data_IF_786477368665
#
_entry.id   IF_786477368665
#
_cell.length_a   1.000
_cell.length_b   1.000
_cell.length_c   1.000
_cell.angle_alpha   90.00
_cell.angle_beta   90.00
_cell.angle_gamma   90.00
#
_symmetry.space_group_name_H-M   'P 1'
#
loop_
_entity.id
_entity.type
_entity.pdbx_description
1 polymer ?
#
# COMPACT_ATOMS: atom_id res chain seq x y z
N UNK A 1 9.53 -7.19 26.89
CA UNK A 1 10.78 -6.71 26.16
C UNK A 1 10.79 -6.21 24.91
N UNK A 2 10.28 -6.23 24.04
CA UNK A 2 10.57 -6.26 22.84
C UNK A 2 9.47 -5.59 22.13
N UNK A 3 9.56 -4.91 20.97
CA UNK A 3 8.92 -3.96 20.22
C UNK A 3 7.83 -4.41 19.77
N UNK A 4 6.81 -3.77 19.84
CA UNK A 4 5.56 -3.99 19.38
C UNK A 4 5.56 -4.34 17.91
N UNK A 5 4.60 -5.28 17.30
CA UNK A 5 4.82 -5.93 16.00
C UNK A 5 3.27 -5.01 15.80
N UNK A 6 3.52 -3.87 14.64
CA UNK A 6 2.52 -3.43 13.98
C UNK A 6 2.23 -3.58 12.47
N UNK A 7 1.12 -4.06 12.75
CA UNK A 7 0.74 -5.14 11.43
C UNK A 7 -0.05 -3.89 10.29
N UNK A 8 0.15 -3.49 9.26
CA UNK A 8 -0.42 -3.39 8.14
C UNK A 8 0.11 -3.38 6.73
N UNK A 9 -1.45 -3.61 6.15
CA UNK A 9 -1.96 -4.08 5.33
C UNK A 9 -1.33 -2.97 3.62
N UNK A 10 -0.47 -3.33 2.53
CA UNK A 10 -0.57 -2.50 1.47
C UNK A 10 -0.79 -3.49 0.28
N UNK A 11 -1.59 -2.64 -0.20
CA UNK A 11 -2.47 -3.15 -2.05
C UNK A 11 -1.27 -2.53 -2.86
N UNK A 12 -0.65 -3.38 -3.97
CA UNK A 12 -0.32 -2.37 -5.38
C UNK A 12 -1.28 -2.88 -6.24
N UNK A 13 -2.46 -1.99 -6.76
CA UNK A 13 -3.42 -2.33 -7.82
C UNK A 13 -2.30 -1.94 -9.20
N UNK A 14 -2.97 -2.98 -9.52
CA UNK A 14 -1.76 -2.92 -10.73
C UNK A 14 -3.17 -2.31 -12.31
N UNK A 15 -3.30 -1.75 -12.90
CA UNK A 15 -3.50 -0.95 -14.16
C UNK A 15 -3.13 -2.36 -15.42
N UNK A 16 -4.31 -2.03 -16.28
CA UNK A 16 -4.24 -2.94 -17.63
C UNK A 16 -2.67 -2.97 -18.54
N UNK A 17 -2.15 -1.30 -18.02
CA UNK A 17 -0.89 -0.74 -18.56
C UNK A 17 0.99 -1.52 -17.74
N UNK A 18 0.17 -2.28 -17.01
CA UNK A 18 1.40 -2.47 -16.04
C UNK A 18 1.83 -1.60 -15.02
N UNK A 19 0.92 -0.30 -14.75
CA UNK A 19 1.43 0.61 -14.12
C UNK A 19 0.82 0.60 -12.37
N UNK A 20 1.21 0.85 -11.70
CA UNK A 20 1.57 0.53 -9.65
C UNK A 20 0.43 1.49 -9.33
N UNK A 21 -0.73 1.72 -8.45
CA UNK A 21 -1.13 2.88 -7.97
C UNK A 21 -0.55 3.43 -6.99
N UNK A 22 0.37 4.80 -6.56
CA UNK A 22 1.13 5.35 -5.40
C UNK A 22 -0.50 6.34 -4.93
N UNK A 23 0.16 6.74 -3.60
CA UNK A 23 -0.81 7.64 -2.72
C UNK A 23 0.36 8.75 -2.03
N UNK A 24 0.29 9.80 -2.72
CA UNK A 24 1.44 10.77 -1.65
C UNK A 24 0.46 11.24 -0.44
N UNK A 25 0.70 11.19 0.97
CA UNK A 25 0.17 12.05 2.16
C UNK A 25 0.23 13.51 1.69
N UNK A 26 -1.02 13.48 2.23
CA UNK A 26 -1.66 15.29 2.34
C UNK A 26 -0.53 16.36 2.97
N UNK A 27 -0.41 17.57 3.00
CA UNK A 27 0.77 18.19 4.23
C UNK A 27 -0.51 18.23 5.74
N UNK A 28 0.84 18.15 6.49
CA UNK A 28 -0.10 18.34 7.59
C UNK A 28 -0.24 16.63 8.68
N UNK A 29 0.27 15.81 7.83
CA UNK A 29 -0.12 14.58 8.06
C UNK A 29 1.57 13.83 8.27
N UNK A 30 1.96 13.23 9.28
CA UNK A 30 2.81 12.38 9.71
C UNK A 30 3.57 11.72 7.88
N UNK A 31 4.75 11.97 8.11
CA UNK A 31 5.33 11.82 6.33
C UNK A 31 4.68 11.99 5.30
N UNK A 32 4.02 13.26 5.45
CA UNK A 32 3.76 14.11 4.57
C UNK A 32 4.62 14.50 3.21
N UNK A 33 4.51 14.06 2.06
CA UNK A 33 4.95 14.66 0.93
C UNK A 33 5.51 13.20 0.56
N UNK A 34 5.62 12.15 0.99
CA UNK A 34 5.90 10.65 0.58
C UNK A 34 4.70 9.81 0.25
N UNK A 35 5.10 9.20 -1.02
CA UNK A 35 4.55 8.32 -1.77
C UNK A 35 4.16 6.92 -0.90
N UNK A 36 3.28 6.01 -1.27
CA UNK A 36 3.20 5.13 -0.44
C UNK A 36 1.79 4.07 -1.22
N UNK A 37 2.18 3.04 -1.08
CA UNK A 37 1.23 2.25 -1.50
C UNK A 37 -0.31 2.26 -0.87
N UNK A 38 -1.16 2.20 -1.31
CA UNK A 38 -2.77 2.32 -0.60
C UNK A 38 -2.71 1.45 0.10
N UNK A 39 -3.05 1.92 1.92
CA UNK A 39 -3.70 0.46 2.76
C UNK A 39 -3.77 1.14 4.48
N UNK A 40 -3.80 -0.09 4.91
CA UNK A 40 -3.71 1.04 6.39
C UNK A 40 -3.42 -0.50 7.23
N UNK A 41 -3.51 0.07 8.56
CA UNK A 41 -3.71 -0.85 9.83
C UNK A 41 -4.46 -2.29 9.89
N UNK A 42 -3.88 -2.95 10.42
CA UNK A 42 -4.99 -4.26 10.23
C UNK A 42 -5.50 -4.20 11.90
N UNK A 43 -7.26 -4.27 11.81
CA UNK A 43 -7.27 -3.46 13.11
C UNK A 43 -8.07 -5.17 13.47
N UNK A 44 -8.51 -4.84 14.92
CA UNK A 44 -8.77 -6.29 15.73
C UNK A 44 -9.55 -7.42 15.13
N UNK A 45 -9.41 -7.99 14.62
CA UNK A 45 -10.50 -9.54 14.27
C UNK A 45 -10.97 -8.99 12.63
N UNK A 46 -9.79 -8.57 11.76
CA UNK A 46 -9.65 -8.56 10.66
C UNK A 46 -8.10 -9.50 10.22
N UNK A 47 -9.05 -9.90 8.81
CA UNK A 47 -7.59 -10.36 8.15
C UNK A 47 -7.11 -9.38 7.69
N UNK A 48 -5.46 -9.56 6.96
CA UNK A 48 -5.06 -8.25 6.74
C UNK A 48 -5.89 -8.22 5.01
N UNK A 49 -6.50 -8.93 4.34
CA UNK A 49 -7.41 -9.05 3.33
C UNK A 49 -8.66 -8.60 3.33
N UNK A 50 -9.54 -8.23 4.95
CA UNK A 50 -10.41 -7.41 5.23
C UNK A 50 -9.80 -6.02 5.43
N UNK A 51 -9.20 -5.76 6.11
CA UNK A 51 -8.12 -4.34 6.48
C UNK A 51 -8.07 -4.01 4.80
N UNK A 52 -7.42 -4.85 3.85
CA UNK A 52 -7.45 -4.29 2.92
C UNK A 52 -8.81 -3.97 1.94
N UNK A 53 -9.57 -4.46 1.95
CA UNK A 53 -10.97 -4.56 1.04
C UNK A 53 -11.67 -3.38 2.06
N UNK A 54 -11.32 -3.12 3.11
CA UNK A 54 -12.14 -1.76 4.29
C UNK A 54 -11.26 -0.33 3.68
N UNK A 55 -10.12 -0.52 3.54
CA UNK A 55 -9.13 0.67 3.32
C UNK A 55 -8.94 1.05 1.95
N UNK A 56 -9.39 -0.04 0.94
CA UNK A 56 -9.25 0.41 -0.31
C UNK A 56 -10.66 1.43 -0.85
N UNK A 57 -12.09 0.42 0.30
CA UNK A 57 -13.28 1.85 -0.14
C UNK A 57 -13.46 2.63 0.50
N UNK A 58 -12.70 3.05 1.80
CA UNK A 58 -12.39 4.15 2.63
C UNK A 58 -11.26 5.10 1.75
N UNK A 59 -10.67 4.56 1.26
CA UNK A 59 -9.10 6.00 0.46
C UNK A 59 -9.15 6.00 -0.62
N UNK A 60 -10.30 5.31 -1.77
CA UNK A 60 -10.44 5.25 -3.16
C UNK A 60 -11.56 4.66 -3.42
N UNK A 61 -12.43 4.79 -2.78
CA UNK A 61 -13.84 4.48 -3.32
C UNK A 61 -14.21 2.88 -4.33
N UNK A 62 -12.92 1.93 -4.12
CA UNK A 62 -13.10 0.92 -4.82
C UNK A 62 -13.41 -0.43 -4.01
N UNK A 63 -14.11 -1.39 -4.90
CA UNK A 63 -14.42 -2.48 -4.20
C UNK A 63 -13.62 -3.64 -4.62
N UNK A 64 -12.87 -4.37 -3.81
CA UNK A 64 -12.26 -5.34 -4.07
C UNK A 64 -12.63 -6.79 -3.63
N UNK A 65 -13.30 -7.24 -4.26
CA UNK A 65 -13.16 -8.51 -3.93
C UNK A 65 -12.00 -9.60 -3.50
N UNK A 66 -11.85 -10.57 -2.09
CA UNK A 66 -11.21 -10.99 -1.07
C UNK A 66 -10.34 -11.98 -2.56
N UNK A 67 -11.16 -13.39 -3.33
CA UNK A 67 -10.01 -13.68 -4.42
C UNK A 67 -9.09 -12.83 -5.20
N UNK A 68 -9.26 -11.82 -5.46
CA UNK A 68 -8.43 -11.00 -6.25
C UNK A 68 -7.43 -10.18 -4.98
N UNK A 69 -7.10 -10.25 -4.30
CA UNK A 69 -5.93 -10.00 -3.57
C UNK A 69 -5.12 -11.25 -3.39
N UNK A 70 -3.55 -11.07 -4.35
CA UNK A 70 -2.96 -12.13 -4.17
C UNK A 70 -1.49 -11.42 -3.47
N UNK A 71 -1.63 -12.56 -2.28
CA UNK A 71 0.25 -11.86 -1.48
C UNK A 71 1.73 -12.11 -2.21
N UNK A 72 1.94 -10.78 -2.44
CA UNK A 72 3.39 -10.66 -3.14
C UNK A 72 4.61 -10.85 -2.37
N UNK A 73 4.65 -9.80 -1.51
CA UNK A 73 5.83 -9.88 -0.69
C UNK A 73 5.44 -9.30 0.68
N UNK A 74 6.47 -8.70 1.40
CA UNK A 74 6.54 -8.15 2.68
C UNK A 74 7.41 -7.39 2.98
N UNK A 75 7.38 -6.18 3.98
CA UNK A 75 8.51 -5.47 4.44
C UNK A 75 8.34 -5.41 6.01
N UNK A 76 9.47 -5.78 6.37
CA UNK A 76 9.80 -5.87 7.76
C UNK A 76 11.06 -5.03 8.17
N UNK A 77 10.49 -3.78 8.88
CA UNK A 77 11.21 -2.48 9.68
C UNK A 77 10.95 -2.30 10.84
N UNK A 78 12.29 -2.33 11.43
CA UNK A 78 12.22 -1.36 12.97
C UNK A 78 12.47 -0.12 12.85
N UNK A 79 11.11 0.59 13.21
CA UNK A 79 11.14 2.19 13.64
C UNK A 79 11.59 2.20 15.09
N UNK A 80 11.74 3.71 15.75
CA UNK A 80 12.60 3.19 17.16
C UNK A 80 11.47 3.18 18.02
N UNK A 81 9.97 2.84 18.13
CA UNK A 81 9.26 2.29 19.18
C UNK A 81 8.03 1.61 18.80
N UNK A 82 8.58 0.82 17.70
CA UNK A 82 7.67 -0.20 17.17
C UNK A 82 8.29 -0.92 15.56
N UNK A 83 8.33 -2.18 15.43
CA UNK A 83 8.17 -2.52 14.31
C UNK A 83 7.40 -2.94 13.62
N UNK A 84 7.41 -2.74 12.10
CA UNK A 84 6.25 -2.33 11.18
C UNK A 84 6.92 -3.37 10.61
N UNK A 85 5.17 -4.75 10.43
CA UNK A 85 5.24 -5.65 9.12
C UNK A 85 3.97 -5.75 8.18
N UNK A 86 4.57 -5.40 6.97
CA UNK A 86 3.75 -5.08 6.20
C UNK A 86 3.27 -6.04 5.14
N UNK A 87 2.46 -6.88 4.68
CA UNK A 87 2.25 -7.52 3.74
C UNK A 87 1.82 -6.70 2.64
N UNK A 88 2.40 -7.14 1.37
CA UNK A 88 1.83 -6.42 0.12
C UNK A 88 1.29 -7.57 -1.08
N UNK A 89 0.18 -6.62 -1.17
CA UNK A 89 -0.45 -7.51 -2.04
C UNK A 89 -0.85 -6.90 -3.57
N UNK A 90 -0.74 -7.81 -3.94
CA UNK A 90 -1.18 -7.30 -5.64
C UNK A 90 -2.62 -7.49 -6.36
N UNK A 91 -3.63 -7.03 -6.88
CA UNK A 91 -4.19 -6.86 -7.27
C UNK A 91 -5.02 -6.25 -8.57
N UNK A 92 -5.37 -6.67 -9.44
CA UNK A 92 -5.75 -6.54 -11.07
C UNK A 92 -6.63 -6.13 -11.21
N UNK A 93 -7.75 -6.55 -10.51
CA UNK A 93 -9.21 -6.57 -10.76
C UNK A 93 -10.72 -6.00 -9.63
N UNK A 94 -10.88 -4.98 -10.18
CA UNK A 94 -11.46 -4.07 -9.05
C UNK A 94 -12.85 -3.35 -9.53
N UNK A 95 -13.72 -2.93 -8.72
CA UNK A 95 -15.07 -2.18 -9.04
C UNK A 95 -14.83 -0.81 -9.05
N UNK A 96 -15.14 0.36 -9.79
CA UNK A 96 -15.34 1.45 -9.66
C UNK A 96 -13.69 2.02 -10.06
N UNK A 97 -13.95 3.30 -10.08
CA UNK A 97 -12.64 4.72 -10.46
C UNK A 97 -11.36 4.73 -8.90
N UNK A 98 -10.38 4.82 -9.24
CA UNK A 98 -9.74 5.13 -7.23
C UNK A 98 -9.94 6.95 -7.71
N UNK A 99 -10.29 7.26 -6.64
CA UNK A 99 -10.79 8.25 -6.59
C UNK A 99 -9.80 8.80 -5.34
N UNK A 100 -9.19 9.94 -4.76
CA UNK A 100 -8.52 10.01 -3.36
C UNK A 100 -9.48 10.90 -2.79
N UNK A 101 -9.93 9.67 -1.92
CA UNK A 101 -10.92 10.12 -0.97
C UNK A 101 -10.90 10.87 0.56
N UNK A 102 -9.37 11.09 0.82
CA UNK A 102 -8.66 11.52 1.59
C UNK A 102 -8.16 12.53 1.52
N UNK A 103 -8.25 13.54 0.24
CA UNK A 103 -7.39 14.54 0.35
C UNK A 103 -5.84 14.17 -0.46
N UNK A 104 -5.47 12.70 -0.80
CA UNK A 104 -3.82 12.26 -0.96
C UNK A 104 -4.20 12.82 -2.43
N UNK A 105 -3.11 12.65 -2.88
CA UNK A 105 -2.38 12.74 -4.45
C UNK A 105 -2.13 11.49 -4.87
N UNK A 106 -2.66 11.10 -6.05
CA UNK A 106 -2.82 9.65 -7.00
C UNK A 106 -1.71 9.64 -7.95
N UNK A 107 -1.09 8.70 -8.44
CA UNK A 107 0.22 8.66 -9.08
C UNK A 107 -0.22 6.73 -9.75
N UNK A 108 0.07 6.99 -11.08
CA UNK A 108 -0.19 5.49 -11.94
C UNK A 108 1.65 5.54 -12.25
N UNK A 109 2.17 4.58 -11.68
CA UNK A 109 3.21 4.50 -12.25
C UNK A 109 3.96 3.12 -12.54
N UNK A 110 4.65 3.42 -13.44
CA UNK A 110 5.33 1.96 -13.99
C UNK A 110 6.60 1.60 -12.75
N UNK A 111 6.75 0.64 -12.17
CA UNK A 111 7.91 -0.58 -11.60
C UNK A 111 8.74 0.10 -11.82
N UNK A 112 9.61 -0.05 -12.88
CA UNK A 112 10.80 0.79 -13.19
C UNK A 112 11.14 2.54 -13.09
N UNK A 113 10.10 3.00 -12.44
CA UNK A 113 9.92 4.76 -12.15
C UNK A 113 9.62 4.98 -10.95
N UNK A 114 9.47 4.12 -10.17
CA UNK A 114 9.04 4.42 -8.75
C UNK A 114 9.91 4.58 -8.05
N UNK A 115 11.37 4.57 -8.53
CA UNK A 115 12.20 5.08 -7.28
C UNK A 115 12.43 6.81 -7.56
N UNK A 116 11.79 7.01 -8.20
CA UNK A 116 11.69 8.76 -8.56
C UNK A 116 11.37 9.53 -8.13
N UNK A 117 10.08 8.51 -7.07
CA UNK A 117 8.46 8.88 -5.75
C UNK A 117 9.42 8.11 -4.39
N UNK A 118 9.80 9.81 -3.77
CA UNK A 118 10.45 9.39 -2.43
C UNK A 118 9.34 8.79 -1.32
N UNK A 119 9.51 7.34 -0.93
CA UNK A 119 9.04 6.71 0.13
C UNK A 119 9.54 6.69 1.18
N UNK A 120 8.53 5.95 2.29
CA UNK A 120 9.45 5.93 3.86
C UNK A 120 10.09 4.84 3.53
N UNK A 121 11.15 4.63 4.69
CA UNK A 121 12.08 3.84 4.71
C UNK A 121 11.50 2.07 4.52
N UNK A 122 10.97 1.67 5.06
CA UNK A 122 10.02 0.73 5.17
C UNK A 122 9.38 0.15 3.76
N UNK A 123 9.06 0.92 2.87
CA UNK A 123 8.61 0.44 1.49
C UNK A 123 9.66 0.66 0.43
N UNK A 124 10.44 1.01 0.51
CA UNK A 124 12.09 1.26 -0.68
C UNK A 124 12.49 -0.50 -0.77
N UNK A 125 12.43 -1.04 -0.02
CA UNK A 125 13.35 -2.84 -0.65
C UNK A 125 12.25 -3.78 -1.40
N UNK A 126 10.65 -2.88 -1.35
CA UNK A 126 9.46 -3.23 -2.10
C UNK A 126 9.80 -2.95 -3.51
N UNK A 127 10.62 -1.75 -4.26
CA UNK A 127 10.50 -1.40 -5.30
C UNK A 127 11.57 -1.88 -6.18
N UNK A 128 11.89 -2.75 -5.64
CA UNK A 128 13.21 -4.14 -6.34
C UNK A 128 12.42 -5.21 -6.82
N UNK A 129 11.87 -6.11 -5.93
CA UNK A 129 10.82 -7.06 -5.76
C UNK A 129 9.61 -6.54 -6.89
N UNK A 130 8.83 -5.56 -6.61
CA UNK A 130 7.89 -5.17 -7.75
C UNK A 130 8.32 -5.07 -9.25
N UNK A 131 10.01 -4.34 -9.26
CA UNK A 131 10.56 -4.70 -10.75
C UNK A 131 10.63 -5.80 -11.45
N UNK A 132 10.92 -6.71 -10.41
CA UNK A 132 11.10 -8.54 -10.59
C UNK A 132 9.92 -8.85 -10.92
N UNK A 133 8.93 -9.10 -10.11
CA UNK A 133 7.63 -9.78 -10.17
C UNK A 133 6.52 -9.07 -10.71
N UNK A 134 6.23 -8.38 -11.31
CA UNK A 134 5.38 -7.31 -11.55
C UNK A 134 5.85 -7.31 -13.72
#
# INVERSE_FOLDING_TARGET
MGLDIVLVAACALVDVDGRVLLARRPAGRHLAGLWEFPGGKVEKGETPEDALIREMSEELGITIAEPCLAPLTFASHSYPTFHLLMPLYACRRWQGVPDAKEGQELAWVRPNRMAEYPMPPADEPLLAMLRDLL
#
